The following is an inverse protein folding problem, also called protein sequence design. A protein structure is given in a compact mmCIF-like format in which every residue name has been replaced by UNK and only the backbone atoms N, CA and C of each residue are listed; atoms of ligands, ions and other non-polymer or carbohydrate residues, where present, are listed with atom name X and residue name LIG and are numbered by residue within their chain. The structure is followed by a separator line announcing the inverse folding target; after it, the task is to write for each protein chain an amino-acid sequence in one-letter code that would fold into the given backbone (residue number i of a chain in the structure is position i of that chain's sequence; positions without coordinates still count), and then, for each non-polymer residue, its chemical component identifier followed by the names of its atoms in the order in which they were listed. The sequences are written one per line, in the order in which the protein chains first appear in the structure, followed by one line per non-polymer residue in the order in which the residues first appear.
data_IF_202404236803
#
_entry.id   IF_202404236803
#
_cell.length_a   1.000
_cell.length_b   1.000
_cell.length_c   1.000
_cell.angle_alpha   90.00
_cell.angle_beta   90.00
_cell.angle_gamma   90.00
#
_symmetry.space_group_name_H-M   'P 1'
#
loop_
_entity.id
_entity.type
_entity.pdbx_description
1 polymer ?
#
# COMPACT_ATOMS: atom_id res chain seq x y z
N UNK A 1 -7.91 -9.55 -13.42
CA UNK A 1 -7.29 -7.90 -13.48
C UNK A 1 -6.36 -7.20 -14.09
N UNK A 2 -6.09 -6.33 -14.08
CA UNK A 2 -4.57 -5.46 -14.70
C UNK A 2 -4.78 -4.21 -13.61
N UNK A 3 -3.49 -3.96 -13.43
CA UNK A 3 -2.73 -2.90 -12.28
C UNK A 3 -2.01 -2.50 -13.26
N UNK A 4 -1.52 -1.07 -13.92
CA UNK A 4 -0.97 -0.62 -14.62
C UNK A 4 -0.26 -1.42 -15.92
N UNK A 5 -1.60 -2.28 -16.32
CA UNK A 5 -1.03 -3.01 -17.73
C UNK A 5 -0.15 -4.81 -17.15
N UNK A 6 0.03 -4.65 -15.65
CA UNK A 6 0.19 -5.80 -15.33
C UNK A 6 -1.09 -6.64 -14.70
N UNK A 7 -1.16 -8.26 -15.53
CA UNK A 7 -1.96 -8.89 -14.69
C UNK A 7 -1.98 -9.75 -13.42
N UNK A 8 -3.27 -8.90 -12.48
CA UNK A 8 -2.97 -9.50 -11.37
C UNK A 8 -4.13 -10.27 -10.90
N UNK A 9 -4.60 -11.58 -10.63
CA UNK A 9 -5.14 -12.00 -9.30
C UNK A 9 -5.32 -12.39 -8.14
N UNK A 10 -5.94 -11.85 -7.65
CA UNK A 10 -6.14 -12.28 -5.92
C UNK A 10 -6.93 -13.46 -6.00
N UNK A 11 -6.85 -14.52 -4.92
CA UNK A 11 -7.51 -15.39 -4.67
C UNK A 11 -7.74 -15.09 -3.30
N UNK A 12 -8.90 -15.14 -2.71
CA UNK A 12 -9.54 -15.31 -0.90
C UNK A 12 -9.80 -16.88 -0.62
N UNK A 13 -9.61 -17.33 0.65
CA UNK A 13 -10.85 -18.58 1.57
C UNK A 13 -11.00 -17.97 2.28
N UNK A 14 -12.42 -18.44 2.82
CA UNK A 14 -12.89 -18.17 4.19
C UNK A 14 -12.77 -19.73 4.32
N UNK A 15 -13.39 -19.35 6.07
CA UNK A 15 -14.06 -20.37 7.27
C UNK A 15 -15.41 -20.89 6.50
N UNK A 16 -15.90 -21.69 7.48
CA UNK A 16 -17.56 -22.27 7.29
C UNK A 16 -18.36 -21.10 7.66
N UNK A 17 -18.05 -20.29 8.18
CA UNK A 17 -18.58 -19.12 8.73
C UNK A 17 -18.48 -17.73 8.02
N UNK A 18 -17.77 -17.79 6.63
CA UNK A 18 -17.79 -16.43 6.07
C UNK A 18 -16.67 -15.65 6.78
N UNK A 19 -15.97 -15.59 7.00
CA UNK A 19 -14.16 -15.14 7.72
C UNK A 19 -13.33 -15.51 6.79
N UNK A 20 -12.82 -14.61 6.54
CA UNK A 20 -11.27 -14.23 5.44
C UNK A 20 -10.20 -15.20 6.46
N UNK A 21 -9.82 -16.17 6.17
CA UNK A 21 -8.89 -16.55 6.12
C UNK A 21 -7.46 -17.09 5.66
N UNK A 22 -7.28 -16.94 4.26
CA UNK A 22 -6.59 -17.01 3.31
C UNK A 22 -6.45 -16.16 2.14
N UNK A 23 -5.09 -15.56 1.75
CA UNK A 23 -5.43 -14.43 0.48
C UNK A 23 -3.78 -15.09 -0.02
N UNK A 24 -3.82 -15.61 -1.54
CA UNK A 24 -2.99 -15.45 -2.03
C UNK A 24 -3.06 -14.56 -3.70
N UNK A 25 -1.58 -14.80 -4.45
CA UNK A 25 -1.19 -13.83 -5.37
C UNK A 25 -1.29 -14.32 -6.25
N UNK A 26 -1.90 -13.93 -7.84
CA UNK A 26 -1.03 -14.46 -9.35
C UNK A 26 -0.90 -13.19 -9.69
N UNK A 27 1.07 -13.50 -10.12
CA UNK A 27 1.45 -12.48 -10.62
C UNK A 27 2.14 -12.47 -11.65
N UNK A 28 2.09 -13.52 -13.10
CA UNK A 28 2.46 -13.71 -14.05
C UNK A 28 3.80 -13.28 -15.03
N UNK A 29 3.38 -11.69 -15.17
CA UNK A 29 4.68 -11.19 -15.78
C UNK A 29 5.25 -10.54 -14.47
N UNK A 30 5.20 -10.41 -13.27
CA UNK A 30 6.02 -9.88 -12.34
C UNK A 30 7.75 -10.54 -12.24
N UNK A 31 8.63 -9.69 -11.80
CA UNK A 31 10.04 -10.59 -11.58
C UNK A 31 9.73 -11.83 -10.50
N UNK A 32 10.45 -12.49 -10.04
CA UNK A 32 10.51 -14.27 -9.69
C UNK A 32 10.74 -13.33 -8.12
N UNK A 33 11.54 -11.77 -8.06
CA UNK A 33 11.22 -11.57 -6.33
C UNK A 33 10.32 -11.46 -5.56
N UNK A 34 9.91 -10.66 -6.75
CA UNK A 34 8.78 -9.82 -6.46
C UNK A 34 7.85 -11.03 -6.08
N UNK A 35 7.21 -12.15 -6.57
CA UNK A 35 6.37 -12.79 -6.47
C UNK A 35 6.47 -13.85 -5.44
N UNK A 36 8.22 -14.26 -5.32
CA UNK A 36 8.51 -14.81 -3.78
C UNK A 36 7.93 -13.71 -2.70
N UNK A 37 8.41 -12.60 -2.41
CA UNK A 37 8.18 -11.43 -1.61
C UNK A 37 6.28 -11.90 -1.54
N UNK A 38 5.91 -11.75 -2.34
CA UNK A 38 4.13 -11.28 -2.78
C UNK A 38 3.56 -12.82 -1.84
N UNK A 39 3.93 -13.58 -2.29
CA UNK A 39 3.50 -15.08 -0.96
C UNK A 39 4.15 -15.41 -0.06
N UNK A 40 5.47 -14.84 0.41
CA UNK A 40 5.39 -14.56 1.19
C UNK A 40 4.78 -13.61 2.75
N UNK A 41 3.97 -12.52 1.71
CA UNK A 41 3.86 -11.94 2.64
C UNK A 41 1.85 -12.81 2.94
N UNK A 42 1.77 -12.94 1.96
CA UNK A 42 -0.02 -13.45 1.66
C UNK A 42 0.47 -14.75 2.37
N UNK A 43 0.91 -15.53 2.72
CA UNK A 43 1.52 -16.69 3.63
C UNK A 43 1.23 -15.84 5.30
N UNK A 44 2.34 -14.71 4.86
CA UNK A 44 2.03 -14.31 6.74
C UNK A 44 1.08 -13.32 7.00
N UNK A 45 0.25 -13.19 6.15
CA UNK A 45 -1.21 -12.40 6.29
C UNK A 45 -2.56 -13.63 6.70
N UNK A 46 -2.03 -14.71 6.15
CA UNK A 46 -3.22 -15.69 6.08
C UNK A 46 -2.57 -16.46 7.42
N UNK A 47 -1.47 -16.65 7.60
CA UNK A 47 -1.16 -16.55 9.75
C UNK A 47 -1.50 -15.85 10.65
N UNK A 48 -1.53 -14.43 10.28
CA UNK A 48 -1.97 -13.41 11.25
C UNK A 48 -3.60 -13.62 11.33
N UNK A 49 -4.49 -13.91 10.12
CA UNK A 49 -6.09 -13.98 10.05
C UNK A 49 -6.41 -15.01 10.76
N UNK A 50 -5.27 -16.29 10.67
CA UNK A 50 -5.33 -17.60 10.86
C UNK A 50 -5.01 -17.76 12.67
N UNK A 51 -4.54 -16.99 13.33
CA UNK A 51 -4.35 -16.49 14.74
C UNK A 51 -5.45 -15.58 15.46
N UNK A 52 -6.36 -15.09 14.75
CA UNK A 52 -6.97 -13.87 14.70
C UNK A 52 -6.95 -12.34 14.93
N UNK A 53 -5.59 -12.04 14.18
CA UNK A 53 -5.42 -10.89 13.80
C UNK A 53 -6.72 -10.35 13.17
N UNK A 54 -7.17 -9.48 13.23
CA UNK A 54 -8.30 -8.92 12.55
C UNK A 54 -7.97 -8.15 11.35
N UNK A 55 -8.75 -8.41 10.04
CA UNK A 55 -8.47 -8.08 8.83
C UNK A 55 -8.51 -6.42 8.69
N UNK A 56 -8.75 -5.49 9.72
CA UNK A 56 -8.52 -3.84 9.34
C UNK A 56 -7.28 -3.62 10.16
N UNK A 57 -6.81 -4.62 10.56
CA UNK A 57 -5.44 -4.17 10.90
C UNK A 57 -4.41 -4.04 9.84
N UNK A 58 -4.78 -5.09 8.80
CA UNK A 58 -4.01 -5.40 7.59
C UNK A 58 -4.21 -4.42 6.85
N UNK A 59 -5.80 -4.18 6.35
CA UNK A 59 -6.13 -2.78 5.64
C UNK A 59 -5.53 -1.82 6.26
N UNK A 60 -5.57 -0.99 7.22
CA UNK A 60 -4.72 -0.05 8.03
C UNK A 60 -2.61 -0.23 7.77
N UNK A 61 -2.50 -1.06 7.80
CA UNK A 61 -1.24 -1.41 7.34
C UNK A 61 -0.79 -1.60 5.78
N UNK A 62 -1.95 -1.85 5.08
CA UNK A 62 -1.27 -1.59 3.68
C UNK A 62 -2.07 -0.79 2.75
N UNK A 63 -3.55 -0.48 3.01
CA UNK A 63 -3.92 0.54 1.63
C UNK A 63 -3.26 1.72 1.28
N UNK A 64 -2.90 1.81 0.20
CA UNK A 64 -2.43 2.90 0.18
C UNK A 64 -0.84 2.53 0.08
N UNK A 65 -0.42 1.62 0.52
CA UNK A 65 1.09 1.06 -0.04
C UNK A 65 1.53 1.44 -0.64
N UNK A 66 2.74 2.23 -1.23
CA UNK A 66 3.69 2.56 -2.20
C UNK A 66 4.32 1.29 -2.87
N UNK A 67 4.20 1.80 -4.37
CA UNK A 67 4.69 0.78 -5.18
C UNK A 67 4.23 1.10 -6.68
N UNK A 68 4.24 0.04 -7.25
CA UNK A 68 4.22 0.21 -9.18
C UNK A 68 2.71 0.15 -9.13
N UNK A 69 1.89 1.28 -8.81
CA UNK A 69 0.73 1.17 -9.14
C UNK A 69 0.43 1.87 -10.45
N UNK A 70 -0.91 2.30 -10.63
CA UNK A 70 -1.83 3.00 -11.41
C UNK A 70 -3.49 2.27 -11.86
N UNK A 71 -3.74 2.93 -13.30
CA UNK A 71 -5.27 2.55 -13.20
C UNK A 71 -5.28 1.04 -13.04
N UNK A 72 -6.50 0.81 -12.26
CA UNK A 72 -6.96 -0.27 -12.06
C UNK A 72 -7.91 -1.14 -12.88
N UNK A 73 -8.13 -2.17 -13.85
CA UNK A 73 -8.82 -2.32 -15.03
C UNK A 73 -9.57 -3.61 -14.59
N UNK A 74 -10.47 -4.12 -14.89
CA UNK A 74 -11.60 -5.38 -14.56
C UNK A 74 -12.21 -5.32 -13.01
N UNK A 75 -12.28 -3.82 -12.09
CA UNK A 75 -12.47 -4.50 -10.62
C UNK A 75 -13.37 -2.46 -11.12
N UNK A 76 -14.60 -2.73 -9.93
CA UNK A 76 -15.74 -1.90 -10.98
C UNK A 76 -15.61 -0.68 -9.11
N UNK A 77 -15.05 -1.11 -8.27
CA UNK A 77 -14.89 -0.39 -6.91
C UNK A 77 -14.11 -0.02 -6.81
N UNK A 78 -12.98 0.20 -7.61
CA UNK A 78 -11.11 0.31 -7.16
C UNK A 78 -10.70 0.73 -8.51
N UNK A 79 -10.41 2.28 -9.11
CA UNK A 79 -9.95 2.35 -10.48
C UNK A 79 -8.47 2.75 -10.62
N UNK A 80 -8.19 3.18 -8.84
CA UNK A 80 -6.92 3.59 -9.15
C UNK A 80 -6.01 2.71 -8.13
N UNK A 81 -5.18 2.31 -8.00
CA UNK A 81 -4.20 1.50 -6.80
C UNK A 81 -2.66 2.54 -7.11
N UNK A 82 -2.36 2.07 -5.54
CA UNK A 82 -0.63 3.02 -5.46
C UNK A 82 0.51 1.62 -5.37
N UNK A 83 -0.30 0.43 -5.73
CA UNK A 83 0.42 -1.05 -5.69
C UNK A 83 -0.42 -2.03 -5.55
N UNK A 84 -0.30 -2.99 -6.37
CA UNK A 84 -1.24 -4.39 -5.82
C UNK A 84 -1.46 -4.60 -4.42
N UNK A 85 -0.48 -4.50 -3.47
CA UNK A 85 -0.84 -4.28 -2.05
C UNK A 85 -2.10 -3.58 -2.03
N UNK A 86 -2.01 -2.26 -2.15
CA UNK A 86 -3.46 -1.29 -2.00
C UNK A 86 -4.06 -1.98 -2.28
N UNK A 87 -4.35 -2.10 -4.02
CA UNK A 87 -5.77 -2.61 -4.58
C UNK A 87 -6.00 -3.80 -3.52
N UNK A 88 -5.25 -4.82 -3.23
CA UNK A 88 -5.32 -6.09 -2.61
C UNK A 88 -6.73 -5.81 -1.13
N UNK A 89 -5.89 -5.15 -0.71
CA UNK A 89 -6.55 -4.37 0.64
C UNK A 89 -7.72 -3.64 0.93
N UNK A 90 -7.34 -2.76 -0.30
CA UNK A 90 -9.11 -1.80 -0.21
C UNK A 90 -10.14 -2.67 -1.22
N UNK A 91 -9.58 -3.65 -1.64
CA UNK A 91 -11.06 -4.57 -2.12
C UNK A 91 -11.00 -5.45 -1.02
N UNK A 92 -10.31 -6.00 0.26
CA UNK A 92 -10.60 -6.74 0.88
C UNK A 92 -11.25 -6.26 2.17
N UNK A 93 -11.22 -4.79 2.34
CA UNK A 93 -11.79 -3.99 3.09
C UNK A 93 -13.25 -3.47 2.50
N UNK A 94 -13.55 -3.47 1.37
CA UNK A 94 -14.76 -3.12 0.47
C UNK A 94 -15.43 -4.90 0.77
N UNK A 95 -14.85 -5.89 0.58
CA UNK A 95 -15.60 -7.45 0.19
C UNK A 95 -16.12 -7.45 1.53
N UNK A 96 -14.98 -7.76 2.51
CA UNK A 96 -15.31 -8.24 3.96
C UNK A 96 -15.40 -7.35 5.22
N UNK A 97 -15.32 -5.81 5.06
CA UNK A 97 -15.34 -4.84 6.25
C UNK A 97 -16.34 -3.85 5.59
N UNK A 98 -17.32 -3.99 4.39
CA UNK A 98 -17.98 -3.16 3.92
C UNK A 98 -17.39 -1.64 3.63
N UNK A 99 -16.23 -1.54 3.84
CA UNK A 99 -15.50 -0.28 3.92
C UNK A 99 -15.65 0.79 2.41
N UNK A 100 -16.44 1.08 1.73
CA UNK A 100 -16.62 1.61 0.52
C UNK A 100 -15.91 3.24 0.83
N UNK A 101 -15.31 3.72 2.18
CA UNK A 101 -14.77 4.94 2.16
C UNK A 101 -13.70 5.48 2.04
N UNK A 102 -12.83 4.20 1.27
CA UNK A 102 -11.52 4.02 0.71
C UNK A 102 -11.47 4.70 -0.99
N UNK A 103 -10.99 5.86 -0.81
CA UNK A 103 -11.15 6.58 -2.17
C UNK A 103 -10.13 5.99 -2.82
N UNK A 104 -10.05 6.63 -4.74
CA UNK A 104 -9.17 6.21 -5.20
C UNK A 104 -7.85 7.27 -5.13
N UNK A 105 -6.64 6.88 -4.94
CA UNK A 105 -5.67 7.63 -4.65
C UNK A 105 -5.43 9.09 -6.11
N UNK A 106 -5.02 10.20 -5.97
CA UNK A 106 -4.84 11.13 -6.73
C UNK A 106 -3.67 10.09 -7.83
N UNK A 107 -3.97 10.77 -9.26
CA UNK A 107 -2.69 10.43 -10.26
C UNK A 107 -1.37 10.39 -9.73
N UNK A 108 -1.24 11.65 -8.94
CA UNK A 108 0.43 11.78 -8.65
C UNK A 108 0.55 11.24 -7.57
N UNK A 109 0.00 10.05 -6.67
CA UNK A 109 0.26 9.35 -5.74
C UNK A 109 0.83 8.35 -6.33
N UNK A 110 0.21 7.75 -7.66
CA UNK A 110 0.19 6.47 -8.21
C UNK A 110 1.56 6.16 -9.00
N UNK A 111 1.82 7.73 -9.68
CA UNK A 111 3.27 7.94 -10.78
C UNK A 111 4.50 7.81 -9.82
N UNK A 112 4.69 8.49 -8.68
CA UNK A 112 5.92 8.53 -7.80
C UNK A 112 6.01 7.86 -6.84
N UNK A 113 7.12 7.08 -6.87
CA UNK A 113 7.71 6.68 -5.49
C UNK A 113 7.93 7.80 -4.65
N UNK A 114 7.15 8.40 -3.31
CA UNK A 114 7.56 9.56 -2.85
C UNK A 114 9.11 9.83 -3.20
N UNK A 115 9.34 10.51 -3.47
CA UNK A 115 11.39 11.22 -3.49
C UNK A 115 11.54 10.38 -2.12
N UNK A 116 12.57 9.34 -1.81
CA UNK A 116 12.86 9.37 -0.72
C UNK A 116 13.89 10.75 -1.07
N UNK A 117 13.64 11.80 0.74
CA UNK A 117 14.16 12.97 0.42
C UNK A 117 15.85 12.49 0.80
N UNK A 118 16.36 12.61 0.07
CA UNK A 118 17.66 11.43 0.00
C UNK A 118 18.45 12.43 0.67
N UNK A 119 19.02 11.68 1.77
CA UNK A 119 20.33 13.41 2.86
C UNK A 119 21.08 13.51 1.94
N UNK A 120 20.88 14.68 2.16
CA UNK A 120 21.96 15.58 1.44
C UNK A 120 23.13 14.97 1.18
N UNK A 121 23.70 14.69 -0.11
CA UNK A 121 25.37 14.23 0.02
C UNK A 121 26.22 15.17 0.34
N UNK A 122 27.05 14.62 1.29
CA UNK A 122 28.04 15.61 1.64
C UNK A 122 28.55 16.95 0.70
N UNK A 123 28.48 16.45 -0.43
CA UNK A 123 28.99 17.84 -1.13
C UNK A 123 27.85 18.68 -1.91
N UNK A 124 26.34 18.19 -1.81
CA UNK A 124 25.24 19.23 -1.68
C UNK A 124 24.91 20.04 -0.57
N UNK A 125 25.52 19.72 0.98
CA UNK A 125 24.94 20.36 1.96
C UNK A 125 25.95 21.99 1.67
N UNK A 126 25.19 22.60 2.31
CA UNK A 126 25.79 24.35 2.15
C UNK A 126 26.61 24.37 2.68
N UNK A 127 27.62 24.94 1.73
CA UNK A 127 29.12 25.05 2.83
C UNK A 127 28.61 26.35 3.86
N UNK A 128 27.87 26.72 3.83
CA UNK A 128 27.44 27.65 4.99
C UNK A 128 26.30 27.22 6.01
N UNK A 129 26.13 26.92 7.34
CA UNK A 129 25.35 26.47 7.68
C UNK A 129 24.28 27.52 7.63
N UNK A 130 23.06 27.13 7.31
CA UNK A 130 21.80 27.88 7.42
C UNK A 130 22.01 28.84 8.41
N UNK A 131 21.79 30.50 8.72
CA UNK A 131 21.73 31.33 9.53
C UNK A 131 20.88 30.73 10.84
N UNK A 132 20.67 30.39 11.65
CA UNK A 132 19.82 30.15 12.79
C UNK A 132 18.94 31.12 13.16
N UNK A 133 17.63 31.01 12.88
CA UNK A 133 16.51 31.87 13.01
C UNK A 133 16.70 32.31 14.18
N UNK A 134 17.02 33.35 14.43
CA UNK A 134 17.11 33.72 16.07
C UNK A 134 15.16 33.94 16.54
N UNK A 135 14.94 33.07 16.93
CA UNK A 135 13.74 32.39 17.68
C UNK A 135 13.71 34.17 18.76
N UNK A 136 12.86 34.92 18.79
CA UNK A 136 13.10 35.80 19.24
C UNK A 136 12.08 35.75 20.11
N UNK A 137 12.24 35.12 21.08
CA UNK A 137 11.13 34.92 21.94
C UNK A 137 10.22 36.32 22.83
N UNK A 138 9.19 36.89 21.97
CA UNK A 138 8.81 37.86 22.92
C UNK A 138 7.99 37.80 24.38
N UNK A 139 8.11 38.24 25.40
CA UNK A 139 7.76 38.00 26.37
C UNK A 139 6.32 38.60 26.31
N UNK A 140 4.83 37.52 26.80
CA UNK A 140 3.48 37.73 27.07
C UNK A 140 3.46 39.25 27.95
N UNK A 141 2.78 39.65 27.56
CA UNK A 141 2.26 40.99 28.38
C UNK A 141 0.37 40.69 27.85
#
# INVERSE_FOLDING_TARGET
MAIAGNRVAMRAIEDDRGHLREISFSLPREAAMTRALMEALAQAVSLGLAQGVPLTSFVNAYAYAPGHGGAVEGDVGIRRATSVLDWAFRRLARDYLGREDLPDPVEEETLQPRPAVLPLLPLELPAHPSPRLRRHLRPAA
#
